data_IF_966917394599
#
_entry.id   IF_966917394599
#
_cell.length_a   1.000
_cell.length_b   1.000
_cell.length_c   1.000
_cell.angle_alpha   90.00
_cell.angle_beta   90.00
_cell.angle_gamma   90.00
#
_symmetry.space_group_name_H-M   'P 1'
#
loop_
_entity.id
_entity.type
_entity.pdbx_description
1 polymer ?
#
# COMPACT_ATOMS: atom_id res chain seq x y z
N UNK A 1 -9.45 -2.37 1.17
CA UNK A 1 -7.57 -2.27 1.44
C UNK A 1 -7.72 -3.36 1.80
N UNK A 2 -7.62 -4.10 3.12
CA UNK A 2 -7.11 -5.45 3.31
C UNK A 2 -7.12 -6.20 2.84
N UNK A 3 -8.30 -6.57 1.94
CA UNK A 3 -7.89 -7.99 1.00
C UNK A 3 -6.76 -7.70 -0.07
N UNK A 4 -6.65 -6.00 -0.42
CA UNK A 4 -5.37 -5.68 -1.55
C UNK A 4 -4.06 -5.57 -0.97
N UNK A 5 -3.86 -5.45 0.23
CA UNK A 5 -2.85 -5.10 1.27
C UNK A 5 -2.26 -6.72 1.39
N UNK A 6 -3.30 -7.87 1.90
CA UNK A 6 -2.24 -8.84 1.77
C UNK A 6 -2.22 -9.53 0.63
N UNK A 7 -3.00 -9.03 -0.67
CA UNK A 7 -2.74 -9.74 -1.85
C UNK A 7 -1.50 -9.47 -2.05
N UNK A 8 -0.58 -8.07 -1.40
CA UNK A 8 0.34 -7.09 -1.85
C UNK A 8 1.53 -7.78 -1.35
N UNK A 9 1.38 -8.19 0.02
CA UNK A 9 2.26 -9.18 0.79
C UNK A 9 3.18 -9.95 0.13
N UNK A 10 2.10 -10.82 -0.76
CA UNK A 10 2.93 -11.74 -1.69
C UNK A 10 4.02 -11.32 -2.70
N UNK A 11 3.52 -9.85 -2.88
CA UNK A 11 5.04 -9.29 -3.64
C UNK A 11 5.52 -7.69 -2.97
N UNK A 12 5.42 -7.86 -1.86
CA UNK A 12 6.36 -6.88 -0.77
C UNK A 12 8.22 -7.53 -0.77
N UNK A 13 8.84 -6.44 -0.24
CA UNK A 13 10.19 -6.91 -0.30
C UNK A 13 10.61 -8.44 0.16
N UNK A 14 9.86 -9.34 0.92
CA UNK A 14 9.69 -10.20 1.35
C UNK A 14 9.07 -10.92 0.76
N UNK A 15 7.95 -11.02 0.81
CA UNK A 15 6.90 -12.32 -0.30
C UNK A 15 7.52 -12.09 -1.68
N UNK A 16 8.03 -11.09 -2.42
CA UNK A 16 7.99 -11.22 -3.82
C UNK A 16 9.45 -12.09 -3.86
N UNK A 17 10.38 -12.59 -2.87
CA UNK A 17 11.24 -13.28 -3.02
C UNK A 17 10.81 -15.20 -2.89
N UNK A 18 9.60 -15.40 -2.59
CA UNK A 18 9.03 -16.73 -3.16
C UNK A 18 8.14 -16.82 -3.98
N UNK A 19 8.41 -18.17 -5.00
CA UNK A 19 7.52 -18.68 -6.07
C UNK A 19 6.07 -18.53 -5.64
N UNK A 20 5.28 -18.78 -7.10
CA UNK A 20 3.69 -19.17 -6.71
C UNK A 20 3.21 -20.35 -5.95
N UNK A 21 4.37 -21.27 -5.43
CA UNK A 21 3.94 -22.50 -4.40
C UNK A 21 4.70 -21.77 -3.37
N UNK A 22 5.42 -21.25 -3.20
CA UNK A 22 5.82 -20.39 -1.78
C UNK A 22 7.28 -21.04 -1.61
N UNK A 23 8.21 -21.05 -2.51
CA UNK A 23 9.72 -21.87 -2.29
C UNK A 23 10.30 -20.43 -2.50
N UNK A 24 11.46 -19.89 -1.99
CA UNK A 24 12.51 -19.31 -1.85
C UNK A 24 13.27 -19.83 -2.66
N UNK A 25 12.36 -18.68 -4.15
CA UNK A 25 13.37 -18.88 -5.52
C UNK A 25 13.13 -17.44 -6.13
N UNK A 26 14.60 -16.91 -6.29
CA UNK A 26 14.16 -15.95 -7.82
C UNK A 26 13.57 -16.21 -8.97
N UNK A 27 12.60 -15.85 -9.14
CA UNK A 27 11.66 -15.54 -10.33
C UNK A 27 11.52 -14.50 -11.19
N UNK A 28 12.23 -13.80 -10.62
CA UNK A 28 12.56 -12.19 -11.56
C UNK A 28 13.66 -12.33 -12.51
N UNK A 29 13.04 -11.15 -13.93
CA UNK A 29 14.09 -11.16 -14.47
C UNK A 29 15.82 -10.06 -13.85
N UNK A 30 16.67 -9.73 -13.94
CA UNK A 30 17.69 -9.24 -13.39
C UNK A 30 17.76 -7.63 -13.48
N UNK A 31 16.83 -7.37 -14.55
CA UNK A 31 15.96 -6.05 -14.51
C UNK A 31 14.75 -5.50 -14.11
N UNK A 32 14.25 -6.52 -13.99
CA UNK A 32 13.13 -6.00 -13.20
C UNK A 32 13.32 -6.06 -11.47
N UNK A 33 13.92 -7.09 -11.25
CA UNK A 33 14.61 -6.91 -9.60
C UNK A 33 15.54 -5.82 -9.36
N UNK A 34 15.88 -5.28 -10.37
CA UNK A 34 16.49 -3.96 -10.01
C UNK A 34 15.53 -2.53 -10.15
N UNK A 35 14.78 -2.88 -10.56
CA UNK A 35 13.65 -2.06 -10.93
C UNK A 35 12.55 -2.10 -9.56
N UNK A 36 12.36 -2.84 -9.14
CA UNK A 36 11.41 -3.26 -7.97
C UNK A 36 12.37 -2.69 -6.86
N UNK A 37 13.46 -3.15 -6.77
CA UNK A 37 14.64 -2.50 -5.76
C UNK A 37 14.31 -0.87 -5.42
N UNK A 38 14.40 -0.48 -6.74
CA UNK A 38 14.37 1.05 -6.80
C UNK A 38 13.46 1.86 -6.17
N UNK A 39 12.32 0.84 -6.55
CA UNK A 39 11.01 1.67 -6.23
C UNK A 39 10.95 1.27 -4.30
N UNK A 40 11.32 -0.06 -4.05
CA UNK A 40 11.21 -0.25 -2.81
C UNK A 40 12.51 1.29 -1.75
N UNK A 41 13.42 1.32 -2.32
CA UNK A 41 14.01 2.25 -1.57
C UNK A 41 13.56 4.10 -1.74
N UNK A 42 12.28 4.02 -2.58
CA UNK A 42 11.70 5.12 -2.45
C UNK A 42 10.52 5.48 -1.53
N UNK A 43 9.85 4.18 -1.08
CA UNK A 43 9.38 4.00 -0.12
C UNK A 43 9.74 4.05 1.27
N UNK A 44 11.37 3.19 1.34
CA UNK A 44 11.85 3.36 2.39
C UNK A 44 12.24 4.65 2.86
N UNK A 45 12.90 5.53 1.44
CA UNK A 45 13.00 7.17 1.91
C UNK A 45 11.86 7.81 2.54
N UNK A 46 10.94 7.56 1.69
CA UNK A 46 9.83 8.60 2.07
C UNK A 46 9.07 8.27 3.53
N UNK A 47 9.25 6.74 3.88
CA UNK A 47 8.81 6.50 5.30
C UNK A 47 9.74 7.34 6.24
N UNK A 48 11.23 7.09 6.04
CA UNK A 48 12.01 7.94 6.81
C UNK A 48 12.52 9.30 6.80
N UNK A 49 11.43 9.80 6.23
CA UNK A 49 11.41 11.33 6.45
C UNK A 49 10.43 11.43 7.57
N UNK A 50 9.22 10.95 7.77
CA UNK A 50 8.14 11.15 8.62
C UNK A 50 8.80 11.04 10.29
N UNK A 51 8.57 12.12 11.32
CA UNK A 51 8.54 12.35 11.98
C UNK A 51 6.98 12.07 12.83
N UNK A 52 7.54 10.93 14.11
CA UNK A 52 6.29 10.55 14.50
C UNK A 52 6.34 11.73 16.02
N UNK A 53 6.85 11.91 16.45
CA UNK A 53 7.64 12.61 18.18
C UNK A 53 8.65 13.06 18.17
N UNK A 54 8.24 14.68 18.42
CA UNK A 54 10.06 15.18 18.62
C UNK A 54 11.01 14.82 17.26
N UNK A 55 11.82 14.06 17.71
CA UNK A 55 13.20 13.21 16.93
C UNK A 55 13.02 12.17 17.00
N UNK A 56 11.65 11.70 17.17
CA UNK A 56 11.35 9.94 16.48
C UNK A 56 11.19 9.89 15.30
N UNK A 57 11.76 9.50 14.54
CA UNK A 57 11.36 8.94 13.00
C UNK A 57 10.79 7.59 12.49
N UNK A 58 9.81 7.55 11.89
CA UNK A 58 10.00 6.02 11.29
C UNK A 58 11.43 5.74 10.50
N UNK A 59 11.22 4.18 10.94
CA UNK A 59 11.95 3.52 10.47
C UNK A 59 11.63 3.08 9.16
N UNK A 60 11.85 4.05 8.03
CA UNK A 60 11.57 3.19 7.21
C UNK A 60 12.00 1.61 6.18
N UNK A 61 13.02 1.21 6.36
CA UNK A 61 13.23 -0.09 6.25
C UNK A 61 13.00 -0.96 6.85
N UNK A 62 12.47 -0.81 8.57
CA UNK A 62 11.77 -1.98 8.94
C UNK A 62 10.36 -1.90 8.50
N UNK A 63 9.85 -0.22 8.23
CA UNK A 63 8.33 -0.92 7.79
C UNK A 63 8.06 -1.11 6.51
N UNK A 64 8.68 -1.21 5.93
CA UNK A 64 8.96 -1.37 3.95
C UNK A 64 7.87 -2.35 3.77
N UNK A 65 7.87 -3.63 4.57
CA UNK A 65 6.76 -4.44 3.72
C UNK A 65 5.43 -4.05 4.29
N UNK A 66 4.94 -3.78 5.36
CA UNK A 66 3.93 -3.41 5.36
C UNK A 66 3.29 -1.31 4.94
N UNK A 67 4.65 -0.80 4.80
CA UNK A 67 4.77 0.56 3.42
C UNK A 67 3.98 -0.04 2.01
N UNK A 68 4.71 -0.90 1.60
CA UNK A 68 4.17 -1.29 0.23
C UNK A 68 2.73 -1.90 0.19
N UNK A 69 2.75 -2.89 1.29
CA UNK A 69 1.33 -3.49 1.13
C UNK A 69 0.09 -2.39 1.26
N UNK A 70 0.08 -1.64 2.20
CA UNK A 70 -1.07 -0.57 2.27
C UNK A 70 -1.12 0.78 0.66
N UNK A 71 -0.06 0.53 0.24
CA UNK A 71 0.34 1.35 -1.04
C UNK A 71 -0.79 0.67 -2.14
N UNK A 72 -0.15 -0.73 -2.26
CA UNK A 72 -0.86 -1.71 -2.78
C UNK A 72 -2.60 -1.84 -2.88
N UNK A 73 -2.46 -2.15 -1.50
CA UNK A 73 -3.46 -2.18 -1.15
C UNK A 73 -4.83 -1.11 -1.32
N UNK A 74 -4.44 -0.22 -1.38
CA UNK A 74 -5.38 1.16 -1.45
C UNK A 74 -5.10 1.44 -3.16
N UNK A 75 -4.45 1.40 -3.96
CA UNK A 75 -4.25 1.26 -5.29
C UNK A 75 -5.31 -0.16 -5.39
N UNK A 76 -5.06 -1.20 -5.48
CA UNK A 76 -6.16 -2.38 -5.79
C UNK A 76 -7.55 -2.25 -5.67
N UNK A 77 -7.71 -1.50 -4.45
CA UNK A 77 -9.35 -1.20 -4.01
C UNK A 77 -9.89 -0.15 -4.45
N UNK A 78 -8.81 0.85 -4.66
CA UNK A 78 -9.33 1.76 -5.86
C UNK A 78 -9.91 1.77 -6.97
N UNK A 79 -8.73 0.71 -7.99
CA UNK A 79 -9.19 0.22 -8.98
C UNK A 79 -10.20 -0.69 -9.32
N UNK A 80 -10.53 -1.43 -8.25
CA UNK A 80 -11.66 -2.44 -8.17
C UNK A 80 -13.10 -1.33 -8.35
N UNK A 81 -12.88 -0.37 -6.78
CA UNK A 81 -14.27 0.93 -6.83
C UNK A 81 -14.48 0.96 -7.89
N UNK A 82 -13.17 1.87 -8.79
CA UNK A 82 -13.37 2.77 -10.22
C UNK A 82 -14.51 1.48 -11.10
N UNK A 83 -14.47 -0.03 -11.23
CA UNK A 83 -15.25 -0.86 -11.40
C UNK A 83 -16.39 -1.03 -11.13
N UNK A 84 -17.13 -0.54 -10.46
CA UNK A 84 -18.47 -0.68 -9.86
C UNK A 84 -19.64 0.89 -10.40
N UNK A 85 -20.28 0.73 -10.45
CA UNK A 85 -21.30 1.39 -10.95
C UNK A 85 -21.15 2.90 -9.63
N UNK A 86 -21.42 2.46 -8.39
CA UNK A 86 -20.81 3.75 -7.59
C UNK A 86 -19.37 4.59 -8.38
N UNK A 87 -18.41 3.99 -8.57
CA UNK A 87 -17.00 4.55 -8.65
C UNK A 87 -17.20 5.12 -10.10
N UNK A 88 -17.97 4.44 -10.69
CA UNK A 88 -18.09 4.98 -12.00
C UNK A 88 -18.78 6.56 -12.38
N UNK A 89 -19.88 6.73 -11.51
CA UNK A 89 -21.22 7.60 -11.43
C UNK A 89 -20.11 8.85 -10.39
N UNK A 90 -21.01 9.76 -10.21
CA UNK A 90 -20.61 11.60 -9.55
C UNK A 90 -21.49 11.21 -8.74
N UNK A 91 -22.36 10.76 -8.19
CA UNK A 91 -23.23 11.16 -7.27
C UNK A 91 -22.91 11.47 -5.97
N UNK A 92 -23.18 12.40 -5.62
CA UNK A 92 -22.81 12.90 -4.21
C UNK A 92 -23.67 12.32 -3.31
N UNK A 93 -23.11 11.94 -2.02
CA UNK A 93 -23.73 11.75 -0.71
C UNK A 93 -23.43 12.24 0.37
N UNK A 94 -23.57 13.40 1.31
CA UNK A 94 -23.40 14.18 2.25
C UNK A 94 -22.22 15.31 1.53
N UNK A 95 -22.48 15.54 0.42
CA UNK A 95 -21.59 16.64 -0.26
C UNK A 95 -20.18 16.18 -0.92
N UNK A 96 -19.95 14.56 -0.70
CA UNK A 96 -18.76 14.22 -0.95
C UNK A 96 -18.76 13.13 -2.11
N UNK A 97 -17.94 13.60 -3.32
CA UNK A 97 -18.06 12.69 -4.29
C UNK A 97 -17.50 11.25 -3.76
N UNK A 98 -17.99 10.15 -5.26
CA UNK A 98 -17.60 8.64 -4.45
C UNK A 98 -15.76 8.51 -4.44
N UNK A 99 -14.91 8.84 -5.28
CA UNK A 99 -13.70 9.26 -4.82
C UNK A 99 -13.47 9.70 -3.65
N UNK A 100 -14.10 10.89 -3.27
CA UNK A 100 -13.69 11.62 -1.52
C UNK A 100 -14.38 10.41 -0.56
N UNK A 101 -15.40 9.98 -0.85
CA UNK A 101 -16.04 8.83 0.22
C UNK A 101 -15.45 7.94 0.18
N UNK A 102 -14.60 7.46 -0.80
CA UNK A 102 -13.36 6.50 -0.93
C UNK A 102 -12.26 6.58 0.18
N UNK A 103 -11.55 7.84 -0.32
CA UNK A 103 -10.71 8.25 0.67
C UNK A 103 -11.07 8.43 2.18
N UNK A 104 -11.97 8.63 2.34
CA UNK A 104 -12.51 9.55 3.70
C UNK A 104 -12.81 8.02 4.43
N UNK A 105 -13.22 7.32 4.16
CA UNK A 105 -13.35 5.98 4.57
C UNK A 105 -12.11 4.87 4.83
N UNK A 106 -11.05 4.95 4.09
CA UNK A 106 -9.53 4.59 4.24
C UNK A 106 -9.05 5.66 5.20
N UNK A 107 -8.97 6.64 5.58
CA UNK A 107 -8.55 7.64 6.57
C UNK A 107 -9.99 7.62 7.73
N UNK A 108 -10.77 6.93 7.84
CA UNK A 108 -11.59 6.29 9.14
C UNK A 108 -10.92 5.08 9.56
N UNK A 109 -10.14 4.07 8.51
CA UNK A 109 -9.94 2.87 9.23
C UNK A 109 -8.33 3.22 10.14
N UNK A 110 -7.70 3.93 9.62
CA UNK A 110 -6.65 3.97 10.39
C UNK A 110 -6.48 5.01 11.57
N UNK A 111 -7.90 5.09 12.06
CA UNK A 111 -7.74 5.77 13.46
C UNK A 111 -8.08 4.65 14.18
N UNK A 112 -6.32 4.49 14.73
CA UNK A 112 -6.05 3.84 15.81
C UNK A 112 -6.14 4.92 16.93
N UNK A 113 -6.47 4.72 17.99
CA UNK A 113 -6.44 5.66 19.21
C UNK A 113 -5.50 5.04 19.99
N UNK A 114 -4.27 5.35 20.03
CA UNK A 114 -2.75 5.03 21.10
C UNK A 114 -3.11 5.85 22.43
N UNK A 115 -3.29 5.37 23.23
CA UNK A 115 -3.70 6.04 24.51
C UNK A 115 -2.04 5.03 24.78
#
# INVERSE_FOLDING_TARGET
MVIGHELTHGFDDQGSQYDKIGNMKDWWSKEDKAKFNEKVKQIQKLYSGFTILNDLHVNGELTTGENIADFGGIAIAYDAFKMTEQGKGNKKIDGFTPDQRFFLAMGMHGVQNDR
#
